data_IF_451611427072
#
_entry.id   IF_451611427072
#
_cell.length_a   1.000
_cell.length_b   1.000
_cell.length_c   1.000
_cell.angle_alpha   90.00
_cell.angle_beta   90.00
_cell.angle_gamma   90.00
#
_symmetry.space_group_name_H-M   'P 1'
#
loop_
_entity.id
_entity.type
_entity.pdbx_description
1 polymer ?
#
# COMPACT_ATOMS: atom_id res chain seq x y z
N UNK A 1 7.63 9.33 -6.99
CA UNK A 1 6.84 10.61 -6.80
C UNK A 1 5.48 10.83 -6.66
N UNK A 2 4.83 9.89 -7.17
CA UNK A 2 3.14 10.24 -6.54
C UNK A 2 3.20 10.60 -4.99
N UNK A 3 3.37 9.57 -4.24
CA UNK A 3 3.02 9.53 -2.89
C UNK A 3 3.71 10.84 -2.22
N UNK A 4 5.05 10.62 -2.34
CA UNK A 4 5.67 11.93 -1.70
C UNK A 4 5.01 13.43 -2.08
N UNK A 5 4.58 12.94 -3.99
CA UNK A 5 3.69 14.61 -4.15
C UNK A 5 2.22 14.77 -3.40
N UNK A 6 1.84 13.72 -3.32
CA UNK A 6 0.50 13.57 -2.71
C UNK A 6 0.40 14.23 -1.02
N UNK A 7 1.61 13.69 -0.39
CA UNK A 7 1.83 13.60 1.01
C UNK A 7 2.24 15.59 1.01
N UNK A 8 3.39 15.79 0.21
CA UNK A 8 3.37 17.05 0.37
C UNK A 8 2.80 17.95 -0.16
N UNK A 9 2.16 17.92 -1.43
CA UNK A 9 1.05 19.06 -1.85
C UNK A 9 -0.07 19.10 -1.14
N UNK A 10 -0.63 17.83 -0.66
CA UNK A 10 -2.35 17.84 -0.62
C UNK A 10 -2.38 17.87 0.85
N UNK A 11 -1.89 18.76 1.39
CA UNK A 11 -1.93 19.23 3.35
C UNK A 11 -2.87 18.73 4.09
N UNK A 12 -4.20 19.09 3.06
CA UNK A 12 -5.54 18.91 4.23
C UNK A 12 -6.00 17.75 3.97
N UNK A 13 -5.70 16.59 2.96
CA UNK A 13 -5.84 15.50 2.96
C UNK A 13 -5.78 14.47 4.05
N UNK A 14 -6.96 14.16 4.58
CA UNK A 14 -7.05 12.70 6.11
C UNK A 14 -6.20 11.49 5.36
N UNK A 15 -6.27 10.87 4.44
CA UNK A 15 -5.97 9.85 3.41
C UNK A 15 -5.27 9.88 1.87
N UNK A 16 -4.71 8.88 1.83
CA UNK A 16 -4.05 8.72 0.55
C UNK A 16 -4.74 7.84 -0.27
N UNK A 17 -5.06 7.48 -0.82
CA UNK A 17 -5.52 6.11 -1.41
C UNK A 17 -4.88 5.95 -3.16
N UNK A 18 -3.95 4.74 -3.03
CA UNK A 18 -3.33 4.44 -4.08
C UNK A 18 -3.89 3.58 -4.41
N UNK A 19 -3.81 3.33 -6.09
CA UNK A 19 -4.92 1.98 -6.43
C UNK A 19 -3.95 2.31 -7.96
N UNK A 20 -4.34 1.02 -8.60
CA UNK A 20 -3.72 0.97 -10.37
C UNK A 20 -5.09 0.83 -11.34
N UNK A 21 -4.87 1.58 -12.25
CA UNK A 21 -6.29 1.92 -13.08
C UNK A 21 -6.54 0.90 -13.79
N UNK A 22 -6.07 -0.34 -13.06
CA UNK A 22 -7.00 -1.67 -13.89
C UNK A 22 -7.71 -2.00 -12.36
N UNK A 23 -7.70 -1.46 -11.48
CA UNK A 23 -8.47 -2.04 -10.37
C UNK A 23 -10.01 -1.40 -10.43
N UNK A 24 -11.11 -2.16 -9.90
CA UNK A 24 -11.93 -1.73 -9.24
C UNK A 24 -12.36 -1.89 -8.16
N UNK A 25 -13.09 -0.66 -7.43
CA UNK A 25 -13.20 -0.69 -5.85
C UNK A 25 -14.87 0.10 -5.55
N UNK A 26 -15.19 -0.23 -4.37
CA UNK A 26 -16.24 0.49 -3.82
C UNK A 26 -16.05 1.61 -3.46
N UNK A 27 -15.77 2.81 -4.24
CA UNK A 27 -15.79 3.79 -3.38
C UNK A 27 -16.26 4.69 -2.18
N UNK A 28 -17.69 4.44 -2.43
CA UNK A 28 -18.72 4.37 -1.47
C UNK A 28 -18.53 4.19 0.39
N UNK A 29 -18.34 2.40 -0.18
CA UNK A 29 -18.03 1.55 1.35
C UNK A 29 -16.19 2.16 1.65
N UNK A 30 -15.42 2.26 0.88
CA UNK A 30 -14.34 3.00 1.58
C UNK A 30 -14.26 4.16 1.73
N UNK A 31 -15.46 4.86 1.54
CA UNK A 31 -15.19 6.72 2.07
C UNK A 31 -16.10 6.11 3.35
N UNK A 32 -17.41 5.45 3.66
CA UNK A 32 -17.82 5.51 4.69
C UNK A 32 -16.93 4.85 5.59
N UNK A 33 -16.53 3.49 5.52
CA UNK A 33 -14.91 3.24 6.08
C UNK A 33 -14.27 4.66 6.75
N UNK A 34 -13.79 4.91 6.05
CA UNK A 34 -13.04 5.87 6.05
C UNK A 34 -13.31 7.12 7.67
N UNK A 35 -14.80 7.53 7.23
CA UNK A 35 -15.72 8.55 8.39
C UNK A 35 -15.28 7.81 9.75
N UNK A 36 -15.55 6.50 9.95
CA UNK A 36 -15.97 5.66 10.66
C UNK A 36 -14.43 6.03 11.91
N UNK A 37 -13.40 5.93 11.16
CA UNK A 37 -12.05 5.72 11.83
C UNK A 37 -11.63 6.86 12.92
N UNK A 38 -11.47 6.84 14.47
CA UNK A 38 -11.36 7.63 14.80
C UNK A 38 -9.87 8.38 14.81
N UNK A 39 -10.19 9.74 14.52
CA UNK A 39 -9.25 10.60 14.66
C UNK A 39 -8.19 10.65 15.15
N UNK A 40 -7.52 9.03 16.47
CA UNK A 40 -6.33 9.83 16.79
C UNK A 40 -5.87 8.62 16.17
N UNK A 41 -6.51 7.77 15.45
CA UNK A 41 -5.82 6.68 14.78
C UNK A 41 -5.60 6.90 13.44
N UNK A 42 -6.10 7.92 12.83
CA UNK A 42 -6.30 8.37 11.70
C UNK A 42 -4.49 8.71 10.61
N UNK A 43 -3.60 9.43 11.91
CA UNK A 43 -2.14 10.18 11.85
C UNK A 43 -1.02 8.89 11.57
N UNK A 44 -1.43 7.69 12.24
CA UNK A 44 -0.57 6.54 12.12
C UNK A 44 -1.37 5.37 11.47
N UNK A 45 -2.09 5.57 9.83
CA UNK A 45 -2.47 4.98 9.32
C UNK A 45 -2.43 4.27 8.18
N UNK A 46 -1.99 2.74 7.71
CA UNK A 46 -1.73 2.33 6.47
C UNK A 46 -2.51 1.13 6.18
N UNK A 47 -3.49 1.16 5.66
CA UNK A 47 -4.50 -0.37 5.68
C UNK A 47 -4.31 -0.81 3.69
N UNK A 48 -4.88 -2.01 3.97
CA UNK A 48 -4.51 -2.41 2.80
C UNK A 48 -4.72 -4.50 2.82
N UNK A 49 -4.68 -5.10 1.60
CA UNK A 49 -4.47 -6.51 1.69
C UNK A 49 -3.14 -6.69 1.85
N UNK A 50 -2.69 -7.35 3.33
CA UNK A 50 -1.52 -7.82 3.77
C UNK A 50 -0.84 -9.18 2.96
N UNK A 51 0.26 -8.91 2.25
CA UNK A 51 0.74 -9.83 1.69
C UNK A 51 1.80 -10.76 2.83
N UNK A 52 1.36 -11.54 3.98
CA UNK A 52 1.75 -12.32 4.44
C UNK A 52 2.94 -13.43 4.06
N UNK A 53 4.50 -14.19 4.55
CA UNK A 53 4.47 -15.41 4.31
C UNK A 53 4.80 -15.28 2.84
N UNK A 54 5.13 -14.36 1.77
CA UNK A 54 5.71 -14.68 0.61
C UNK A 54 7.44 -14.80 0.39
N UNK A 55 7.49 -15.69 -0.54
CA UNK A 55 8.93 -15.59 -1.14
C UNK A 55 9.34 -15.34 -2.13
N UNK A 56 10.35 -14.44 -2.67
CA UNK A 56 10.79 -14.10 -3.62
C UNK A 56 10.87 -14.57 -4.41
N UNK A 57 10.69 -14.54 -5.85
CA UNK A 57 10.16 -15.47 -7.08
C UNK A 57 11.56 -15.75 -7.62
N UNK A 58 12.00 -17.44 -7.72
CA UNK A 58 13.28 -17.55 -8.11
C UNK A 58 13.33 -18.13 -8.91
N UNK A 59 12.23 -18.02 -10.08
CA UNK A 59 12.12 -18.63 -11.77
C UNK A 59 12.74 -17.56 -12.38
N UNK A 60 13.20 -17.44 -13.27
CA UNK A 60 13.88 -16.14 -13.78
C UNK A 60 12.43 -16.20 -15.22
N UNK A 61 11.43 -17.07 -15.52
CA UNK A 61 10.46 -16.77 -16.39
C UNK A 61 8.88 -16.23 -15.67
N UNK A 62 9.43 -16.27 -13.99
CA UNK A 62 8.04 -14.77 -13.46
C UNK A 62 8.23 -13.61 -13.63
N UNK A 63 7.19 -13.25 -13.82
CA UNK A 63 7.30 -11.45 -14.07
C UNK A 63 7.99 -10.94 -12.90
N UNK A 64 7.74 -11.66 -11.55
CA UNK A 64 8.31 -10.94 -10.42
C UNK A 64 9.52 -11.44 -9.97
N UNK A 65 10.56 -11.85 -10.71
CA UNK A 65 11.26 -12.56 -10.65
C UNK A 65 12.34 -11.64 -9.71
N UNK A 66 13.05 -12.39 -8.39
CA UNK A 66 14.39 -11.46 -7.92
C UNK A 66 15.13 -12.49 -7.56
N UNK A 67 16.89 -11.83 -8.09
CA UNK A 67 17.93 -12.71 -8.06
C UNK A 67 18.43 -12.75 -5.95
N UNK A 68 19.21 -13.87 -5.52
CA UNK A 68 19.93 -13.51 -4.48
C UNK A 68 20.44 -12.81 -3.93
N UNK A 69 20.94 -11.74 -4.94
CA UNK A 69 21.91 -10.58 -4.72
C UNK A 69 20.94 -9.68 -4.81
N UNK A 70 19.93 -9.36 -5.38
CA UNK A 70 18.65 -8.76 -4.99
C UNK A 70 18.40 -8.26 -3.36
N UNK A 71 18.27 -9.89 -3.12
CA UNK A 71 17.36 -10.02 -1.81
C UNK A 71 17.82 -11.46 -1.40
N UNK A 72 18.63 -11.38 -0.48
CA UNK A 72 19.09 -12.59 -0.37
C UNK A 72 18.39 -13.51 0.83
N UNK A 73 17.09 -13.49 1.56
CA UNK A 73 16.42 -13.79 2.25
C UNK A 73 15.28 -15.24 1.81
N UNK A 74 14.87 -15.72 2.40
CA UNK A 74 13.67 -16.57 1.53
C UNK A 74 12.64 -16.24 1.66
N UNK A 75 12.22 -15.00 2.66
CA UNK A 75 10.89 -14.60 3.07
C UNK A 75 10.88 -13.14 2.70
N UNK A 76 9.39 -12.36 2.12
CA UNK A 76 9.47 -11.46 2.57
C UNK A 76 9.13 -11.36 4.00
N UNK A 77 9.24 -9.72 4.26
CA UNK A 77 8.51 -9.07 5.70
C UNK A 77 6.92 -9.14 4.76
N UNK A 78 6.05 -8.76 5.95
CA UNK A 78 4.78 -8.48 5.66
C UNK A 78 4.34 -7.09 4.97
N UNK A 79 3.95 -6.95 3.71
CA UNK A 79 4.23 -5.57 3.11
C UNK A 79 2.27 -5.93 2.51
N UNK A 80 1.83 -4.33 1.92
CA UNK A 80 0.49 -4.09 1.38
C UNK A 80 0.76 -4.41 0.38
N UNK A 81 -0.20 -5.24 -0.77
CA UNK A 81 -0.25 -5.50 -2.22
C UNK A 81 -0.42 -4.19 -2.74
N UNK A 82 0.61 -4.03 -3.84
CA UNK A 82 0.55 -2.79 -4.82
C UNK A 82 -0.54 -2.17 -5.30
N UNK A 83 -1.63 -3.01 -5.73
CA UNK A 83 -2.79 -2.74 -6.25
C UNK A 83 -3.83 -1.88 -5.41
N UNK A 84 -3.31 -1.79 -4.48
CA UNK A 84 -4.41 -1.37 -3.60
C UNK A 84 -3.62 -0.93 -1.89
N UNK A 85 -3.83 0.13 -2.10
CA UNK A 85 -3.64 0.42 0.08
C UNK A 85 -4.02 2.15 0.32
N UNK A 86 -4.21 2.08 1.56
CA UNK A 86 -4.98 3.54 1.60
C UNK A 86 -3.52 3.81 3.03
N UNK A 87 -3.23 5.35 2.86
CA UNK A 87 -2.17 5.60 3.97
C UNK A 87 -2.52 6.77 4.07
N UNK A 88 -1.91 7.21 5.78
CA UNK A 88 -2.21 8.77 6.11
C UNK A 88 -0.86 9.40 5.57
N UNK A 89 -0.98 11.04 4.91
CA UNK A 89 -0.25 11.64 4.09
C UNK A 89 1.16 11.78 5.64
N UNK A 90 1.09 11.47 6.94
CA UNK A 90 2.71 11.62 8.09
C UNK A 90 3.13 10.16 7.93
N UNK A 91 2.40 8.90 7.29
CA UNK A 91 3.14 7.70 7.09
C UNK A 91 3.81 7.59 5.71
N UNK A 92 3.00 8.62 4.33
CA UNK A 92 3.39 8.50 3.30
C UNK A 92 4.56 9.39 2.63
#
# INVERSE_FOLDING_TARGET
MGLKWASSVCQNASYILKIDDDTVFNIIKTYDFLKGIPMADSNDFLMGYILNNTKPRRIQQNKWYVTWEEYSRNEYPAYLSGWYYIISPKIA
#
